data_IF_536330838665
#
_entry.id   IF_536330838665
#
_cell.length_a   1.000
_cell.length_b   1.000
_cell.length_c   1.000
_cell.angle_alpha   90.00
_cell.angle_beta   90.00
_cell.angle_gamma   90.00
#
_symmetry.space_group_name_H-M   'P 1'
#
loop_
_entity.id
_entity.type
_entity.pdbx_description
1 polymer ?
#
# COMPACT_ATOMS: atom_id res chain seq x y z
N UNK A 1 5.62 20.08 -21.03
CA UNK A 1 5.40 18.33 -20.00
C UNK A 1 5.49 18.39 -18.26
N UNK A 2 4.75 18.10 -17.99
CA UNK A 2 4.82 17.44 -16.42
C UNK A 2 5.90 16.63 -15.93
N UNK A 3 7.18 17.73 -15.27
CA UNK A 3 7.59 16.79 -14.42
C UNK A 3 7.62 15.44 -13.96
N UNK A 4 8.06 14.62 -13.98
CA UNK A 4 7.84 13.02 -13.16
C UNK A 4 8.28 13.05 -11.67
N UNK A 5 7.72 13.45 -11.03
CA UNK A 5 7.86 12.87 -9.30
C UNK A 5 8.92 11.87 -9.00
N UNK A 6 9.89 11.92 -7.76
CA UNK A 6 10.73 10.97 -7.42
C UNK A 6 10.39 9.24 -7.37
N UNK A 7 9.12 9.52 -6.71
CA UNK A 7 8.29 8.17 -6.70
C UNK A 7 7.97 7.31 -7.91
N UNK A 8 7.41 8.24 -8.99
CA UNK A 8 7.24 8.03 -10.32
C UNK A 8 8.62 7.23 -11.16
N UNK A 9 9.66 8.14 -11.24
CA UNK A 9 11.22 7.55 -11.38
C UNK A 9 11.57 6.60 -10.97
N UNK A 10 11.45 6.49 -9.63
CA UNK A 10 11.70 5.05 -8.71
C UNK A 10 10.93 3.82 -9.47
N UNK A 11 9.42 4.13 -9.24
CA UNK A 11 8.88 3.32 -9.91
C UNK A 11 8.50 2.74 -11.19
N UNK A 12 8.97 3.59 -12.51
CA UNK A 12 9.68 3.47 -13.47
C UNK A 12 10.58 2.39 -13.66
N UNK A 13 11.49 2.40 -13.02
CA UNK A 13 13.17 1.45 -13.06
C UNK A 13 12.73 -0.24 -11.69
N UNK A 14 12.19 0.65 -10.64
CA UNK A 14 11.88 -0.84 -9.98
C UNK A 14 10.78 -1.63 -10.43
N UNK A 15 11.36 -2.98 -10.55
CA UNK A 15 10.26 -4.31 -11.05
C UNK A 15 9.26 -4.78 -9.72
N UNK A 16 8.01 -3.81 -9.58
CA UNK A 16 7.58 -4.23 -8.69
C UNK A 16 6.69 -5.66 -8.82
N UNK A 17 6.81 -6.10 -9.37
CA UNK A 17 5.99 -7.23 -10.01
C UNK A 17 7.29 -8.41 -9.42
N UNK A 18 8.55 -8.31 -9.38
CA UNK A 18 9.46 -8.94 -8.97
C UNK A 18 9.63 -9.26 -7.36
N UNK A 19 9.16 -8.12 -7.01
CA UNK A 19 9.73 -7.87 -5.19
C UNK A 19 8.55 -9.24 -4.30
N UNK A 20 7.23 -8.85 -5.07
CA UNK A 20 6.46 -9.71 -3.79
C UNK A 20 6.77 -11.31 -4.77
N UNK A 21 7.25 -11.25 -5.36
CA UNK A 21 7.89 -13.07 -6.10
C UNK A 21 9.38 -13.42 -5.07
N UNK A 22 10.01 -12.09 -4.57
CA UNK A 22 10.97 -12.76 -3.26
C UNK A 22 10.95 -13.26 -2.51
N UNK A 23 11.35 -14.32 -1.60
CA UNK A 23 10.89 -14.86 -0.42
C UNK A 23 10.62 -14.25 0.58
N UNK A 24 10.87 -12.50 1.03
CA UNK A 24 10.37 -12.27 1.58
C UNK A 24 9.31 -11.75 1.21
N UNK A 25 9.03 -11.15 -0.31
CA UNK A 25 7.92 -10.57 -0.50
C UNK A 25 6.89 -11.68 -0.81
N UNK A 26 7.28 -13.07 -0.50
CA UNK A 26 5.98 -13.92 -0.82
C UNK A 26 5.52 -14.09 1.14
N UNK A 27 6.17 -13.41 1.87
CA UNK A 27 5.80 -13.62 2.98
C UNK A 27 4.88 -12.41 3.40
N UNK A 28 5.30 -11.74 2.89
CA UNK A 28 4.72 -10.18 2.76
C UNK A 28 3.14 -10.77 2.34
N UNK A 29 3.17 -11.00 0.76
CA UNK A 29 2.11 -11.20 0.49
C UNK A 29 1.13 -11.94 1.04
N UNK A 30 1.64 -13.71 1.50
CA UNK A 30 0.59 -14.30 2.19
C UNK A 30 0.23 -14.12 3.58
N UNK A 31 0.88 -12.92 3.54
CA UNK A 31 0.43 -12.72 5.74
C UNK A 31 -0.99 -11.63 4.98
N UNK A 32 -0.69 -10.65 3.87
CA UNK A 32 -1.81 -10.12 3.74
C UNK A 32 -2.73 -10.43 3.32
N UNK A 33 -2.95 -11.52 2.55
CA UNK A 33 -4.04 -12.36 2.12
C UNK A 33 -4.31 -13.18 3.09
N UNK A 34 -3.75 -13.35 3.80
CA UNK A 34 -4.45 -14.29 4.93
C UNK A 34 -5.17 -13.37 6.27
N UNK A 35 -4.87 -12.17 5.89
CA UNK A 35 -5.82 -10.70 6.95
C UNK A 35 -6.48 -10.90 5.88
N UNK A 36 -6.97 -10.55 4.76
CA UNK A 36 -7.35 -10.29 3.52
C UNK A 36 -8.85 -11.43 3.66
N UNK A 37 -8.18 -12.85 3.64
CA UNK A 37 -9.12 -13.32 3.25
C UNK A 37 -10.37 -13.67 4.90
N UNK A 38 -9.54 -13.16 6.42
CA UNK A 38 -9.78 -13.41 7.20
C UNK A 38 -11.39 -12.07 7.53
N UNK A 39 -10.94 -11.39 6.89
CA UNK A 39 -12.03 -10.09 7.13
C UNK A 39 -13.41 -9.87 5.98
N UNK A 40 -12.54 -10.34 4.87
CA UNK A 40 -13.63 -10.79 3.93
C UNK A 40 -14.39 -12.25 4.21
N UNK A 41 -14.59 -13.14 4.99
CA UNK A 41 -15.29 -13.92 5.86
C UNK A 41 -15.81 -13.53 6.74
N UNK A 42 -15.46 -12.70 7.45
CA UNK A 42 -16.50 -11.77 8.57
C UNK A 42 -17.96 -10.49 7.75
N UNK A 43 -17.04 -10.38 6.27
CA UNK A 43 -18.01 -9.81 5.63
C UNK A 43 -18.95 -10.64 4.96
N UNK A 44 -18.94 -11.68 4.53
CA UNK A 44 -19.56 -12.82 3.81
C UNK A 44 -20.82 -13.66 4.85
N UNK A 45 -19.98 -13.22 6.11
CA UNK A 45 -21.30 -13.66 7.10
C UNK A 45 -22.46 -12.63 7.63
N UNK A 46 -21.98 -11.60 7.00
CA UNK A 46 -22.96 -9.95 7.17
C UNK A 46 -23.63 -9.61 5.59
N UNK A 47 -23.59 -10.69 4.86
CA UNK A 47 -23.60 -9.75 3.76
C UNK A 47 -24.37 -11.15 2.22
N UNK A 48 -25.08 -11.31 1.59
CA UNK A 48 -25.48 -12.28 0.95
C UNK A 48 -25.08 -11.80 -0.62
N UNK A 49 -24.46 -9.94 -0.35
CA UNK A 49 -24.67 -9.52 -1.97
C UNK A 49 -22.85 -9.79 -2.53
N UNK A 50 -22.64 -9.54 -3.43
CA UNK A 50 -21.39 -9.26 -3.78
C UNK A 50 -20.41 -8.37 -3.34
N UNK A 51 -19.23 -8.74 -2.63
CA UNK A 51 -18.18 -8.07 -1.99
C UNK A 51 -17.74 -6.73 -3.08
N UNK A 52 -17.44 -6.01 -2.67
CA UNK A 52 -16.43 -4.92 -3.94
C UNK A 52 -15.72 -4.61 -3.01
N UNK A 53 -13.98 -4.66 -3.40
CA UNK A 53 -13.47 -4.30 -2.67
C UNK A 53 -12.33 -3.51 -3.38
N UNK A 54 -11.82 -2.65 -2.73
CA UNK A 54 -11.34 -1.13 -3.50
C UNK A 54 -9.40 -1.68 -3.10
N UNK A 55 -8.61 -1.51 -4.09
CA UNK A 55 -7.64 -1.49 -4.09
C UNK A 55 -6.41 -0.06 -3.61
N UNK A 56 -6.13 0.74 -2.92
CA UNK A 56 -5.03 1.71 -3.37
C UNK A 56 -4.08 1.68 -2.97
N UNK A 57 -3.35 2.45 -4.39
CA UNK A 57 -1.79 2.27 -4.41
C UNK A 57 -1.57 0.84 -4.98
N UNK A 58 -2.23 0.08 -5.81
CA UNK A 58 -2.52 -1.63 -6.40
C UNK A 58 -0.92 -1.84 -6.99
N UNK A 59 -0.06 -1.09 -7.15
CA UNK A 59 1.17 -1.10 -8.10
C UNK A 59 0.64 -1.98 -9.13
N UNK A 60 1.51 -2.96 -9.48
CA UNK A 60 1.12 -3.91 -10.03
C UNK A 60 0.25 -5.06 -10.40
N UNK A 61 -0.63 -4.98 -8.88
CA UNK A 61 -2.24 -5.58 -9.28
C UNK A 61 -1.76 -6.89 -8.61
N UNK A 62 -0.85 -7.01 -7.65
CA UNK A 62 -0.55 -8.26 -7.13
C UNK A 62 -2.12 -8.91 -6.54
N UNK A 63 -2.28 -8.45 -5.13
CA UNK A 63 -2.83 -8.22 -4.44
C UNK A 63 -4.94 -8.29 -5.24
N UNK A 64 -5.06 -7.59 -6.14
CA UNK A 64 -6.33 -6.82 -7.20
C UNK A 64 -6.19 -8.27 -7.76
N UNK A 65 -5.41 -8.56 -8.52
CA UNK A 65 -5.57 -9.63 -9.24
C UNK A 65 -5.80 -11.06 -8.67
N UNK A 66 -5.00 -11.64 -7.89
CA UNK A 66 -5.39 -12.48 -7.18
C UNK A 66 -6.85 -12.63 -6.30
N UNK A 67 -7.12 -11.68 -5.79
CA UNK A 67 -8.88 -11.11 -5.42
C UNK A 67 -9.71 -11.33 -6.39
N UNK A 68 -9.63 -10.98 -7.59
CA UNK A 68 -10.08 -10.90 -8.71
C UNK A 68 -10.36 -12.68 -9.05
N UNK A 69 -9.26 -12.88 -9.36
CA UNK A 69 -9.36 -14.51 -9.75
C UNK A 69 -10.28 -15.54 -8.67
N UNK A 70 -10.14 -15.20 -7.65
CA UNK A 70 -11.21 -15.36 -7.01
C UNK A 70 -12.55 -15.35 -6.68
N UNK A 71 -12.67 -13.76 -7.50
CA UNK A 71 -13.93 -13.86 -8.06
C UNK A 71 -14.92 -12.64 -7.36
N UNK A 72 -14.10 -11.96 -6.65
CA UNK A 72 -14.33 -10.34 -6.26
C UNK A 72 -14.58 -9.53 -7.18
N UNK A 73 -15.10 -8.93 -6.77
CA UNK A 73 -15.18 -7.23 -7.84
C UNK A 73 -14.60 -6.40 -6.84
N UNK A 74 -13.03 -5.97 -7.70
CA UNK A 74 -12.20 -5.64 -7.74
C UNK A 74 -12.16 -4.11 -8.52
N UNK A 75 -11.82 -2.94 -7.45
CA UNK A 75 -10.87 -1.70 -8.18
C UNK A 75 -10.08 -1.71 -7.58
N UNK A 76 -8.79 -1.51 -8.56
CA UNK A 76 -7.88 -1.07 -8.36
C UNK A 76 -7.51 0.55 -8.76
N UNK A 77 -6.79 1.64 -7.63
CA UNK A 77 -6.42 2.52 -7.84
C UNK A 77 -5.08 2.44 -8.03
N UNK A 78 -4.65 3.40 -8.67
CA UNK A 78 -2.77 3.34 -8.74
C UNK A 78 -2.19 4.63 -9.37
N UNK A 79 -1.16 5.63 -8.71
CA UNK A 79 -0.95 7.20 -9.04
C UNK A 79 0.14 6.42 -9.97
N UNK A 80 0.97 5.27 -10.14
CA UNK A 80 2.23 5.47 -11.18
C UNK A 80 1.94 4.88 -12.09
N UNK A 81 1.75 5.77 -13.65
CA UNK A 81 1.22 5.30 -15.04
C UNK A 81 1.96 3.85 -15.43
N UNK A 82 3.44 3.56 -15.45
CA UNK A 82 3.79 2.64 -15.19
C UNK A 82 3.51 1.07 -14.68
N UNK A 83 3.11 1.16 -13.64
CA UNK A 83 2.55 0.22 -12.98
C UNK A 83 1.16 -0.16 -12.96
N UNK A 84 0.21 0.85 -12.74
CA UNK A 84 -1.31 0.39 -13.86
C UNK A 84 -0.75 0.05 -14.84
N UNK A 85 -0.02 0.48 -15.98
CA UNK A 85 0.02 -0.18 -17.35
C UNK A 85 0.22 -1.80 -17.11
N UNK A 86 1.13 -2.43 -15.98
CA UNK A 86 1.63 -3.52 -16.01
C UNK A 86 0.14 -4.41 -15.48
N UNK A 87 -0.82 -3.79 -14.55
CA UNK A 87 -1.85 -4.32 -14.42
C UNK A 87 -2.81 -4.30 -15.40
N UNK A 88 -3.14 -3.15 -16.23
CA UNK A 88 -3.71 -3.77 -17.23
C UNK A 88 -3.70 -4.79 -18.11
N UNK A 89 -2.63 -4.62 -18.40
CA UNK A 89 -2.19 -5.91 -19.45
C UNK A 89 -2.28 -7.42 -18.51
N UNK A 90 -2.36 -7.82 -17.62
CA UNK A 90 -2.78 -8.84 -16.97
C UNK A 90 -4.23 -9.40 -17.44
N UNK A 91 -4.82 -9.01 -18.20
CA UNK A 91 -6.20 -9.29 -18.62
C UNK A 91 -7.09 -9.80 -17.67
N UNK A 92 -7.08 -9.32 -16.39
CA UNK A 92 -7.79 -9.62 -15.30
C UNK A 92 -9.27 -8.44 -15.23
N UNK A 93 -10.08 -9.63 -14.54
CA UNK A 93 -11.63 -8.52 -14.46
C UNK A 93 -11.22 -7.33 -13.81
N UNK A 94 -10.38 -6.86 -13.02
CA UNK A 94 -10.43 -5.68 -12.50
C UNK A 94 -10.19 -4.67 -12.72
N UNK A 95 -11.26 -3.79 -12.79
CA UNK A 95 -11.25 -2.12 -12.85
C UNK A 95 -10.11 -1.21 -12.29
N UNK A 96 -9.37 -1.23 -13.17
CA UNK A 96 -8.23 -0.24 -12.61
C UNK A 96 -8.19 0.94 -13.30
N UNK A 97 -7.91 1.86 -12.46
CA UNK A 97 -7.73 3.82 -12.66
C UNK A 97 -6.71 4.40 -12.20
N UNK A 98 -6.09 5.23 -13.08
CA UNK A 98 -5.38 6.06 -12.30
C UNK A 98 -5.78 6.60 -11.57
N UNK A 99 -4.96 7.28 -10.03
CA UNK A 99 -5.57 8.06 -9.22
C UNK A 99 -4.39 8.26 -8.01
N UNK A 100 -5.11 8.88 -6.77
CA UNK A 100 -3.78 9.21 -5.84
C UNK A 100 -4.84 9.22 -4.76
N UNK A 101 -4.35 8.13 -3.67
CA UNK A 101 -5.18 8.54 -2.83
C UNK A 101 -5.30 9.19 -1.71
N UNK A 102 -4.92 10.54 -1.65
CA UNK A 102 -4.90 11.88 -1.16
C UNK A 102 -6.21 12.67 -2.05
N UNK A 103 -7.40 12.24 -2.98
CA UNK A 103 -7.99 12.46 -3.66
C UNK A 103 -8.66 11.16 -4.42
N UNK A 104 -9.81 10.68 -4.18
CA UNK A 104 -10.70 9.98 -4.57
C UNK A 104 -11.77 9.87 -5.12
N UNK A 105 -12.18 11.63 -5.41
CA UNK A 105 -13.17 11.78 -5.56
C UNK A 105 -13.80 11.50 -7.33
N UNK A 106 -13.25 10.74 -7.78
CA UNK A 106 -14.04 9.53 -8.87
C UNK A 106 -14.32 9.01 -8.46
N UNK A 107 -14.30 8.34 -7.10
CA UNK A 107 -15.21 6.98 -6.44
C UNK A 107 -16.39 7.71 -5.83
N UNK A 108 -17.47 6.42 -5.37
CA UNK A 108 -18.67 7.25 -4.47
C UNK A 108 -18.44 6.72 -3.16
N UNK A 109 -19.05 7.87 -2.56
CA UNK A 109 -18.81 7.35 -0.77
C UNK A 109 -19.80 6.54 -0.69
N UNK A 110 -19.08 5.23 0.23
CA UNK A 110 -20.06 4.15 1.13
C UNK A 110 -20.12 2.96 -0.50
N UNK A 111 -19.14 3.08 -0.83
CA UNK A 111 -19.17 2.28 -2.02
C UNK A 111 -18.54 1.03 -2.10
N UNK A 112 -17.66 0.51 -1.51
CA UNK A 112 -16.59 -0.91 -0.77
C UNK A 112 -16.92 -1.22 0.20
N UNK A 113 -17.08 -3.00 0.30
CA UNK A 113 -17.31 -3.62 1.46
C UNK A 113 -15.62 -3.77 2.42
N UNK A 114 -14.64 -4.06 1.36
CA UNK A 114 -13.15 -3.70 2.02
C UNK A 114 -12.47 -3.36 0.83
N UNK A 115 -11.58 -2.26 1.78
CA UNK A 115 -10.89 -1.26 1.31
C UNK A 115 -9.15 -1.64 2.01
N UNK A 116 -8.14 -1.79 1.07
CA UNK A 116 -6.79 -1.97 0.92
C UNK A 116 -6.03 -0.79 0.58
N UNK A 117 -5.24 -0.29 2.16
CA UNK A 117 -4.57 0.96 1.92
C UNK A 117 -2.91 0.51 1.84
N UNK A 118 -2.62 -0.10 1.14
CA UNK A 118 -1.55 -1.00 1.31
C UNK A 118 0.06 -0.50 0.72
N UNK A 119 0.11 0.06 -0.57
CA UNK A 119 1.67 1.33 -0.64
C UNK A 119 1.26 2.70 -0.28
N UNK A 120 0.21 3.54 -0.43
CA UNK A 120 0.12 4.73 -0.12
C UNK A 120 1.19 5.25 0.98
N UNK A 121 0.26 4.81 2.12
CA UNK A 121 0.73 5.34 3.48
C UNK A 121 2.51 5.54 3.86
N UNK A 122 3.29 5.07 3.57
CA UNK A 122 4.66 4.37 3.92
C UNK A 122 5.44 5.78 2.80
N UNK A 123 4.53 6.33 1.98
CA UNK A 123 5.38 7.70 1.28
C UNK A 123 4.18 8.72 1.40
N UNK A 124 3.55 8.81 2.33
CA UNK A 124 3.29 10.07 2.57
C UNK A 124 3.66 10.37 4.51
N UNK A 125 4.79 11.44 3.35
CA UNK A 125 5.80 12.02 4.91
C UNK A 125 5.21 13.06 6.10
N UNK A 126 3.94 13.57 5.89
CA UNK A 126 3.29 14.56 6.55
C UNK A 126 1.86 13.66 7.04
N UNK A 127 1.62 14.13 8.37
CA UNK A 127 0.57 13.61 9.45
C UNK A 127 -0.65 14.32 8.67
N UNK A 128 -0.78 14.96 7.73
CA UNK A 128 -1.61 15.59 7.44
C UNK A 128 -2.18 14.81 5.91
N UNK A 129 -1.00 14.32 5.47
CA UNK A 129 -1.59 13.36 4.00
C UNK A 129 -1.92 11.86 4.11
N UNK A 130 -1.60 11.81 5.55
CA UNK A 130 -1.93 10.41 6.33
C UNK A 130 -3.10 10.34 6.80
N UNK A 131 -3.89 11.31 7.31
CA UNK A 131 -5.39 11.29 7.94
C UNK A 131 -6.09 11.48 6.40
N UNK A 132 -5.52 12.44 5.64
CA UNK A 132 -6.12 12.90 3.93
C UNK A 132 -6.29 11.48 3.36
N UNK A 133 -5.39 10.70 3.33
CA UNK A 133 -5.50 9.09 2.60
C UNK A 133 -6.55 8.37 3.82
N UNK A 134 -6.38 8.37 4.40
CA UNK A 134 -7.35 7.86 5.57
C UNK A 134 -9.01 8.36 5.79
N UNK A 135 -8.79 9.55 5.80
CA UNK A 135 -10.44 10.17 5.28
C UNK A 135 -10.77 9.73 3.91
N UNK A 136 -10.39 9.76 2.93
CA UNK A 136 -10.60 9.27 1.63
C UNK A 136 -10.77 7.48 1.21
N UNK A 137 -10.14 6.88 2.04
CA UNK A 137 -10.16 5.30 2.18
C UNK A 137 -11.67 5.27 2.93
N UNK A 138 -11.58 5.88 4.48
CA UNK A 138 -13.07 5.89 5.30
C UNK A 138 -14.03 6.26 4.54
N UNK A 139 -14.04 7.36 3.53
CA UNK A 139 -15.15 8.20 2.51
C UNK A 139 -15.64 7.16 1.52
N UNK A 140 -14.87 6.15 0.99
CA UNK A 140 -15.30 5.80 0.04
C UNK A 140 -15.88 4.05 0.45
N UNK A 141 -15.49 3.70 1.75
CA UNK A 141 -15.65 2.24 2.25
C UNK A 141 -16.81 2.64 3.28
N UNK A 142 -17.89 1.17 2.76
CA UNK A 142 -19.38 1.53 3.68
C UNK A 142 -19.30 1.45 5.15
N UNK A 143 -20.29 2.23 5.37
CA UNK A 143 -20.58 2.06 7.06
C UNK A 143 -20.55 0.70 7.25
N UNK A 144 -19.71 0.46 8.51
CA UNK A 144 -19.35 -1.49 8.99
C UNK A 144 -18.21 -1.99 8.09
N UNK A 145 -17.92 -1.81 6.82
CA UNK A 145 -17.19 -2.02 6.29
C UNK A 145 -15.43 -2.12 6.58
N UNK A 146 -14.38 -2.63 5.86
CA UNK A 146 -13.57 -2.88 6.72
C UNK A 146 -12.28 -1.90 5.76
N UNK A 147 -11.34 -1.64 6.69
CA UNK A 147 -9.65 -0.73 6.05
C UNK A 147 -8.96 -1.32 6.75
N UNK A 148 -7.80 -2.01 5.29
CA UNK A 148 -6.60 -2.61 6.04
C UNK A 148 -5.45 -1.57 5.24
N UNK A 149 -4.65 -0.97 6.79
CA UNK A 149 -3.26 -0.34 6.23
C UNK A 149 -2.29 -0.93 6.58
N UNK A 150 -1.36 -0.58 5.44
CA UNK A 150 -0.06 -1.45 5.52
C UNK A 150 1.41 0.00 5.73
N UNK A 151 1.96 -0.27 7.04
CA UNK A 151 3.14 0.42 7.27
C UNK A 151 4.23 0.09 7.24
N UNK A 152 5.45 0.25 7.20
CA UNK A 152 6.75 0.05 7.23
C UNK A 152 7.19 0.70 8.83
N UNK A 153 7.43 -0.83 9.34
CA UNK A 153 7.55 -0.62 10.52
C UNK A 153 9.18 -0.26 10.42
N UNK A 154 9.33 1.26 12.02
CA UNK A 154 10.92 1.80 12.29
C UNK A 154 11.41 0.05 12.60
N UNK A 155 10.82 -0.47 14.01
CA UNK A 155 11.83 -1.60 14.79
C UNK A 155 12.22 -2.79 13.70
N UNK A 156 11.55 -2.76 12.36
CA UNK A 156 11.73 -4.22 11.37
C UNK A 156 13.02 -3.64 10.67
N UNK A 157 12.60 -2.32 10.31
CA UNK A 157 14.04 -1.75 9.00
C UNK A 157 15.56 -1.25 10.35
N UNK A 158 15.33 -0.92 11.26
CA UNK A 158 16.57 -0.81 12.05
C UNK A 158 17.55 -2.49 12.49
N UNK A 159 16.29 -3.00 12.90
CA UNK A 159 17.08 -4.28 13.29
C UNK A 159 17.37 -5.44 11.75
N UNK A 160 16.89 -5.16 11.07
CA UNK A 160 17.28 -5.81 9.83
C UNK A 160 18.20 -4.96 9.09
N UNK A 161 18.19 -3.58 8.41
CA UNK A 161 19.34 -2.67 7.93
C UNK A 161 20.84 -2.40 8.61
N UNK A 162 20.04 -2.05 9.81
CA UNK A 162 20.90 -1.17 10.74
C UNK A 162 21.96 -2.33 11.52
N UNK A 163 21.11 -3.24 12.03
CA UNK A 163 22.25 -4.21 12.70
C UNK A 163 22.02 -5.36 12.16
N UNK A 164 21.15 -5.77 11.79
CA UNK A 164 21.63 -7.35 11.08
C UNK A 164 22.66 -7.42 9.99
N UNK A 165 22.22 -6.44 8.85
CA UNK A 165 23.07 -5.92 7.74
C UNK A 165 24.13 -5.02 8.03
N UNK A 166 24.72 -4.98 9.01
CA UNK A 166 25.94 -4.21 9.64
C UNK A 166 25.98 -2.45 9.07
N UNK A 167 24.99 -2.05 9.26
CA UNK A 167 24.67 -0.50 8.08
C UNK A 167 24.55 0.73 9.58
N UNK A 168 24.75 0.30 11.02
CA UNK A 168 24.11 1.15 12.05
C UNK A 168 25.45 2.35 12.12
N UNK A 169 26.85 2.16 12.13
CA UNK A 169 27.53 3.35 11.84
C UNK A 169 27.18 4.47 10.84
N UNK A 170 27.11 3.39 9.42
CA UNK A 170 26.69 4.22 8.51
C UNK A 170 25.15 5.31 8.76
N UNK A 171 24.61 4.75 9.49
CA UNK A 171 22.91 5.05 9.34
C UNK A 171 23.00 6.46 10.59
N UNK A 172 24.11 6.18 11.65
CA UNK A 172 24.65 7.44 12.19
C UNK A 172 25.24 8.16 11.95
N UNK A 173 26.22 7.69 11.31
CA UNK A 173 27.25 9.00 10.85
C UNK A 173 26.31 9.80 9.67
N UNK A 174 25.53 9.77 8.96
CA UNK A 174 24.41 10.31 7.88
C UNK A 174 23.26 10.97 9.06
N UNK A 175 22.74 10.70 9.70
CA UNK A 175 21.87 11.23 10.66
C UNK A 175 20.27 10.80 10.34
N UNK A 176 20.66 9.52 9.91
CA UNK A 176 19.37 8.64 9.50
C UNK A 176 18.47 7.91 10.69
N UNK A 177 18.88 7.92 11.82
CA UNK A 177 18.87 7.36 13.06
C UNK A 177 18.82 8.71 13.96
N UNK A 178 17.99 8.68 15.33
CA UNK A 178 18.30 8.96 16.17
C UNK A 178 19.02 8.46 17.37
N UNK A 179 18.97 9.37 18.63
CA UNK A 179 19.83 8.58 19.27
C UNK A 179 19.18 7.79 20.16
N UNK A 180 18.00 7.48 20.05
CA UNK A 180 16.84 6.65 20.49
C UNK A 180 16.29 4.92 19.17
N UNK A 181 17.02 5.59 18.43
CA UNK A 181 16.99 4.59 17.02
C UNK A 181 15.65 4.53 16.20
N UNK A 182 15.13 5.83 15.98
CA UNK A 182 14.13 6.51 15.41
C UNK A 182 14.77 6.68 13.72
N UNK A 183 14.19 6.30 12.50
CA UNK A 183 14.64 6.44 11.65
C UNK A 183 14.29 7.96 11.13
N UNK A 184 14.79 8.78 10.38
CA UNK A 184 14.59 10.08 10.53
C UNK A 184 14.13 10.45 8.89
N UNK A 185 13.01 10.53 8.92
CA UNK A 185 11.70 10.63 8.33
C UNK A 185 12.40 12.20 7.49
N UNK A 186 12.43 11.68 6.25
CA UNK A 186 13.46 12.89 5.02
C UNK A 186 12.16 12.99 3.63
N UNK A 187 11.90 14.04 3.26
CA UNK A 187 11.08 13.98 1.83
C UNK A 187 11.71 13.37 0.75
N UNK A 188 13.17 13.23 0.86
CA UNK A 188 14.34 12.68 -0.12
C UNK A 188 14.09 11.10 0.38
N UNK A 189 13.61 10.64 1.16
CA UNK A 189 14.05 9.16 1.34
C UNK A 189 12.21 8.71 0.67
N UNK A 190 12.36 7.22 0.00
CA UNK A 190 11.35 6.58 -0.48
C UNK A 190 10.09 6.38 0.40
N UNK A 191 10.59 6.10 1.41
CA UNK A 191 9.43 5.63 2.97
C UNK A 191 10.05 6.38 3.71
N UNK A 192 8.82 6.23 4.42
CA UNK A 192 8.25 7.03 5.72
C UNK A 192 8.00 5.11 6.79
N UNK A 193 8.65 5.62 7.89
CA UNK A 193 8.37 4.00 9.10
C UNK A 193 7.73 4.92 10.29
N UNK A 194 7.07 4.33 10.56
CA UNK A 194 6.38 4.20 12.12
C UNK A 194 6.96 3.39 13.30
N UNK A 195 6.77 3.83 14.26
CA UNK A 195 6.98 3.19 15.69
C UNK A 195 5.29 2.47 15.58
N UNK A 196 5.71 1.31 16.68
CA UNK A 196 4.61 0.36 17.25
C UNK A 196 3.62 1.79 18.56
N UNK A 197 3.96 2.37 18.67
CA UNK A 197 3.52 3.11 19.48
C UNK A 197 3.04 4.21 19.13
N UNK A 198 2.97 4.86 17.62
CA UNK A 198 3.00 6.17 16.95
C UNK A 198 1.24 5.60 16.08
#
# INVERSE_FOLDING_TARGET
MKQMTELEQYYNKFNEDKRLNTRYGQVEFRTSMHYIHRYLEQIKCDTNSAIHILDIGAGTGKYSVALADEGYDVTAVELVRYNLGILKKKGSTVKAMQGNALNLKKLESDQFDLTLLFGPMYHLFTQEDKVRALAEAKRVTKPGGIILVAYCMNEYCVLTYAFKEGHIKECMEQNRLTEDFHSVSHPENLYDYVRVED
#
